data_IF_437110356871
#
_entry.id   IF_437110356871
#
_cell.length_a   1.000
_cell.length_b   1.000
_cell.length_c   1.000
_cell.angle_alpha   90.00
_cell.angle_beta   90.00
_cell.angle_gamma   90.00
#
_symmetry.space_group_name_H-M   'P 1'
#
loop_
_entity.id
_entity.type
_entity.pdbx_description
1 polymer ?
#
# COMPACT_ATOMS: atom_id res chain seq x y z
N UNK A 1 -10.63 -14.64 -13.49
CA UNK A 1 -10.45 -14.22 -12.17
C UNK A 1 -8.91 -13.27 -12.40
N UNK A 2 -9.40 -11.72 -11.30
CA UNK A 2 -8.30 -10.87 -11.43
C UNK A 2 -7.78 -11.17 -9.74
N UNK A 3 -6.43 -10.10 -9.58
CA UNK A 3 -6.10 -9.93 -8.66
C UNK A 3 -6.82 -8.87 -7.91
N UNK A 4 -7.17 -8.63 -6.77
CA UNK A 4 -8.15 -7.78 -6.10
C UNK A 4 -7.69 -7.77 -4.60
N UNK A 5 -7.68 -6.24 -4.07
CA UNK A 5 -7.30 -5.97 -2.94
C UNK A 5 -8.60 -5.83 -2.22
N UNK A 6 -8.64 -6.39 -0.79
CA UNK A 6 -10.37 -5.78 -0.32
C UNK A 6 -9.38 -6.07 1.15
N UNK A 7 -9.88 -4.73 1.67
CA UNK A 7 -9.12 -4.22 2.99
C UNK A 7 -7.93 -4.42 2.87
N UNK A 8 -7.25 -5.42 3.31
CA UNK A 8 -5.42 -5.37 3.71
C UNK A 8 -5.43 -7.05 3.29
N UNK A 9 -6.26 -7.21 2.56
CA UNK A 9 -6.29 -8.99 2.04
C UNK A 9 -6.21 -8.51 0.73
N UNK A 10 -4.70 -9.62 -0.02
CA UNK A 10 -4.39 -9.64 -1.37
C UNK A 10 -4.82 -10.83 -1.72
N UNK A 11 -5.73 -11.22 -2.74
CA UNK A 11 -5.68 -12.38 -3.56
C UNK A 11 -5.03 -12.62 -5.11
N UNK A 12 -4.04 -13.08 -5.05
CA UNK A 12 -3.46 -12.95 -5.99
C UNK A 12 -3.99 -14.14 -7.17
N UNK A 13 -4.35 -13.96 -8.34
CA UNK A 13 -4.68 -14.75 -9.36
C UNK A 13 -3.78 -14.75 -10.51
N UNK A 14 -3.81 -16.00 -10.86
CA UNK A 14 -2.76 -16.63 -11.50
C UNK A 14 -2.67 -16.85 -13.44
N UNK A 15 -3.98 -16.17 -13.69
CA UNK A 15 -4.50 -15.88 -15.29
C UNK A 15 -3.38 -14.58 -15.60
N UNK A 16 -3.24 -15.07 -17.15
CA UNK A 16 -2.44 -14.18 -17.98
C UNK A 16 -2.48 -12.82 -17.85
N UNK A 17 -3.99 -11.99 -18.13
CA UNK A 17 -4.36 -11.31 -17.66
C UNK A 17 -5.15 -10.77 -16.41
N UNK A 18 -4.68 -11.31 -15.02
CA UNK A 18 -4.99 -11.17 -13.94
C UNK A 18 -4.56 -10.02 -13.29
N UNK A 19 -3.04 -9.42 -13.28
CA UNK A 19 -2.65 -8.63 -12.77
C UNK A 19 -2.32 -7.57 -13.33
N UNK A 20 -3.01 -6.88 -14.46
CA UNK A 20 -2.52 -5.68 -15.13
C UNK A 20 -2.26 -4.57 -14.58
N UNK A 21 -3.06 -4.56 -12.97
CA UNK A 21 -2.52 -3.63 -12.13
C UNK A 21 -2.16 -3.97 -11.16
N UNK A 22 -0.89 -3.37 -10.27
CA UNK A 22 -0.51 -3.37 -8.67
C UNK A 22 -1.51 -3.71 -7.98
N UNK A 23 -1.21 -4.40 -6.66
CA UNK A 23 -2.09 -4.30 -5.07
C UNK A 23 -1.96 -3.12 -4.51
N UNK A 24 -2.32 -2.77 -3.40
CA UNK A 24 -1.96 -1.22 -2.83
C UNK A 24 -2.44 -2.08 -1.74
N UNK A 25 -1.97 -1.72 -0.46
CA UNK A 25 -2.44 -2.17 1.12
C UNK A 25 -1.20 -0.69 1.94
N UNK A 26 -2.48 -0.55 3.05
CA UNK A 26 -1.63 0.54 4.15
C UNK A 26 -1.80 0.10 4.84
N UNK A 27 -0.65 -0.41 5.99
CA UNK A 27 -1.03 -0.50 7.19
C UNK A 27 -1.51 0.75 8.20
N UNK A 28 -1.58 0.01 9.44
CA UNK A 28 -1.74 1.16 10.92
C UNK A 28 -1.76 0.57 11.93
N UNK A 29 -1.43 1.06 13.07
CA UNK A 29 -1.88 0.37 14.50
C UNK A 29 -3.02 -0.08 14.51
N UNK A 30 -3.95 0.24 13.76
CA UNK A 30 -4.97 -0.32 14.10
C UNK A 30 -5.67 -1.77 13.07
N UNK A 31 -4.62 -1.44 11.70
CA UNK A 31 -4.79 -2.60 10.87
C UNK A 31 -3.40 -2.70 10.52
N UNK A 32 -3.13 -3.54 11.53
CA UNK A 32 -1.54 -3.60 11.74
C UNK A 32 -1.19 -4.91 10.73
N UNK A 33 -1.97 -5.28 10.36
CA UNK A 33 -1.76 -6.93 9.35
C UNK A 33 -1.86 -6.51 7.72
N UNK A 34 -1.58 -7.85 7.01
CA UNK A 34 -1.75 -7.76 5.59
C UNK A 34 -1.87 -9.60 5.65
N UNK A 35 -2.94 -9.76 4.68
CA UNK A 35 -2.91 -11.72 3.90
C UNK A 35 -2.48 -11.28 3.05
N UNK A 36 -1.56 -12.08 2.13
CA UNK A 36 -1.33 -12.24 1.04
C UNK A 36 -1.54 -13.82 0.60
N UNK A 37 -2.91 -13.99 -0.31
CA UNK A 37 -3.26 -15.29 -1.07
C UNK A 37 -2.65 -14.94 -2.27
N UNK A 38 -1.57 -16.55 -2.22
CA UNK A 38 -0.81 -16.74 -3.92
C UNK A 38 -1.51 -17.96 -4.07
N UNK A 39 -2.62 -18.39 -3.21
CA UNK A 39 -2.46 -20.05 -3.69
C UNK A 39 -1.51 -21.36 -3.62
N UNK A 40 -2.09 -22.27 -3.89
CA UNK A 40 -1.30 -23.65 -3.41
C UNK A 40 -0.35 -23.70 -4.83
N UNK A 41 -0.49 -23.25 -5.46
CA UNK A 41 0.79 -23.12 -6.99
C UNK A 41 1.40 -22.11 -7.06
N UNK A 42 1.65 -21.12 -6.32
CA UNK A 42 2.39 -20.26 -6.45
C UNK A 42 3.16 -20.09 -5.54
N UNK A 43 4.40 -19.60 -5.45
CA UNK A 43 5.59 -18.71 -4.91
C UNK A 43 5.33 -17.13 -4.38
N UNK A 44 5.57 -17.25 -3.16
CA UNK A 44 6.09 -15.45 -2.75
C UNK A 44 7.41 -15.30 -3.14
N UNK A 45 7.02 -13.69 -3.32
CA UNK A 45 7.90 -12.59 -3.65
C UNK A 45 8.13 -11.64 -2.74
N UNK A 46 9.26 -11.51 -2.28
CA UNK A 46 10.83 -12.70 -2.75
C UNK A 46 10.78 -13.66 -1.86
N UNK A 47 11.49 -14.85 -2.41
CA UNK A 47 11.62 -16.34 -1.93
C UNK A 47 11.95 -16.62 -0.70
N UNK A 48 12.51 -15.54 0.18
CA UNK A 48 13.07 -15.60 1.59
C UNK A 48 12.36 -14.12 2.26
N UNK A 49 10.74 -14.66 1.51
CA UNK A 49 9.63 -12.78 1.82
C UNK A 49 9.99 -12.92 3.50
N UNK A 50 10.23 -13.70 4.66
CA UNK A 50 10.29 -13.70 5.77
C UNK A 50 11.49 -12.53 6.56
N UNK A 51 12.00 -12.38 5.43
CA UNK A 51 13.59 -11.69 5.59
C UNK A 51 13.71 -10.19 5.19
N UNK A 52 13.16 -10.70 3.58
CA UNK A 52 13.24 -9.92 2.67
C UNK A 52 12.04 -9.31 1.94
N UNK A 53 12.59 -7.68 1.17
CA UNK A 53 10.95 -7.26 0.46
C UNK A 53 12.07 -6.76 -1.11
N UNK A 54 10.98 -6.51 -1.53
CA UNK A 54 11.95 -5.84 -3.01
C UNK A 54 11.70 -3.97 -2.28
N UNK A 55 12.51 -3.46 -2.96
CA UNK A 55 12.41 -1.84 -3.30
C UNK A 55 11.17 -1.28 -3.72
N UNK A 56 11.10 -0.23 -3.12
CA UNK A 56 10.22 0.83 -3.97
C UNK A 56 10.33 1.27 -5.33
N UNK A 57 8.94 1.04 -6.03
CA UNK A 57 9.05 1.36 -7.72
C UNK A 57 9.82 0.23 -8.13
N UNK A 58 10.35 -0.84 -7.68
CA UNK A 58 10.54 -2.17 -8.98
C UNK A 58 9.21 -2.83 -8.72
N UNK A 59 9.63 -3.84 -9.71
CA UNK A 59 9.14 -5.36 -9.35
C UNK A 59 8.98 -6.19 -8.75
N UNK A 60 8.22 -6.86 -8.19
CA UNK A 60 8.73 -8.19 -7.19
C UNK A 60 9.33 -9.31 -7.86
N UNK A 61 10.39 -9.43 -7.50
CA UNK A 61 11.31 -10.37 -8.04
C UNK A 61 11.65 -11.60 -6.45
N UNK A 62 12.30 -12.82 -7.14
CA UNK A 62 12.83 -13.90 -6.15
C UNK A 62 14.01 -13.32 -5.64
N UNK A 63 14.90 -12.52 -6.02
CA UNK A 63 16.11 -12.21 -5.61
C UNK A 63 16.47 -10.83 -5.18
N UNK A 64 15.37 -10.12 -4.40
CA UNK A 64 15.21 -8.95 -4.00
C UNK A 64 15.96 -9.24 -2.59
N UNK A 65 16.58 -8.70 -1.50
CA UNK A 65 17.58 -8.98 -0.98
C UNK A 65 17.44 -7.44 0.08
N UNK A 66 16.77 -6.58 -0.28
CA UNK A 66 16.52 -5.42 1.02
C UNK A 66 16.08 -6.08 2.13
N UNK A 67 16.29 -5.88 3.74
CA UNK A 67 15.74 -6.57 4.53
C UNK A 67 15.03 -5.54 5.65
N UNK A 68 13.56 -6.92 6.47
CA UNK A 68 13.15 -5.89 6.89
C UNK A 68 13.70 -4.99 8.15
N UNK A 69 15.03 -5.84 8.69
CA UNK A 69 15.65 -5.08 9.46
C UNK A 69 16.28 -3.63 9.32
N UNK A 70 16.36 -3.37 7.78
CA UNK A 70 17.06 -2.04 7.46
C UNK A 70 16.06 -0.86 7.61
N UNK A 71 14.71 -1.25 7.56
CA UNK A 71 13.68 -0.01 7.47
C UNK A 71 12.98 -0.55 9.18
N UNK A 72 12.74 -1.72 9.54
CA UNK A 72 12.42 -1.53 10.78
C UNK A 72 13.33 -2.22 11.71
N UNK A 73 14.63 -1.70 13.00
CA UNK A 73 15.22 -2.24 13.20
C UNK A 73 15.05 -2.96 14.25
N UNK A 74 13.87 -3.08 14.97
CA UNK A 74 13.02 -4.36 15.54
C UNK A 74 12.51 -5.58 14.77
N UNK A 75 12.47 -5.52 13.68
CA UNK A 75 11.74 -6.41 13.11
C UNK A 75 12.10 -7.98 13.39
N UNK A 76 11.31 -8.99 13.54
CA UNK A 76 11.53 -10.14 14.00
C UNK A 76 10.60 -10.58 12.22
N UNK A 77 11.39 -12.56 11.86
CA UNK A 77 10.88 -12.74 11.14
C UNK A 77 9.46 -13.64 11.41
N UNK A 78 9.16 -14.01 12.74
CA UNK A 78 7.63 -14.30 13.41
C UNK A 78 6.97 -13.44 13.25
N UNK A 79 7.41 -12.56 12.82
CA UNK A 79 5.91 -11.62 11.65
C UNK A 79 5.33 -11.88 11.07
N UNK A 80 5.80 -12.80 10.00
CA UNK A 80 5.49 -13.46 8.90
C UNK A 80 4.99 -14.59 9.30
N UNK A 81 3.73 -14.77 9.39
CA UNK A 81 3.04 -16.44 9.54
C UNK A 81 2.69 -16.85 8.11
N UNK A 82 2.99 -18.39 7.74
CA UNK A 82 2.29 -19.04 6.72
C UNK A 82 0.97 -19.79 7.49
N UNK A 83 -0.34 -19.89 6.90
CA UNK A 83 -1.55 -20.41 7.15
C UNK A 83 -1.50 -21.97 6.94
N UNK A 84 -1.79 -22.68 8.33
CA UNK A 84 -1.12 -24.21 7.92
C UNK A 84 -2.46 -25.24 7.52
N UNK A 85 -3.88 -24.13 7.03
CA UNK A 85 -4.45 -24.74 6.76
C UNK A 85 -5.21 -24.20 5.48
N UNK A 86 -4.42 -23.54 4.74
CA UNK A 86 -4.73 -22.93 3.71
C UNK A 86 -2.88 -22.01 3.00
N UNK A 87 -2.67 -23.28 2.46
CA UNK A 87 -0.91 -23.40 1.84
C UNK A 87 -1.22 -22.28 0.98
N UNK A 88 -0.24 -21.53 0.63
CA UNK A 88 0.19 -20.08 0.10
C UNK A 88 -0.84 -19.26 0.56
N UNK A 89 -1.27 -18.85 1.73
CA UNK A 89 -1.52 -17.64 2.44
C UNK A 89 -0.60 -17.48 3.45
N UNK A 90 -0.10 -16.02 3.31
CA UNK A 90 1.08 -15.34 4.29
C UNK A 90 0.86 -14.34 5.09
N UNK A 91 0.58 -14.09 6.39
CA UNK A 91 0.28 -12.99 6.62
C UNK A 91 1.47 -12.33 7.45
N UNK A 92 1.79 -11.11 7.24
CA UNK A 92 2.63 -10.22 7.94
C UNK A 92 1.86 -8.89 8.91
N UNK A 93 2.29 -9.03 9.86
CA UNK A 93 1.41 -8.66 11.03
C UNK A 93 2.80 -7.77 11.74
N UNK A 94 2.47 -6.50 12.01
CA UNK A 94 3.48 -5.94 12.44
C UNK A 94 2.88 -5.59 13.98
N UNK A 95 3.37 -5.74 15.67
CA UNK A 95 3.21 -5.21 16.35
C UNK A 95 2.65 -4.12 16.87
N UNK A 96 1.51 -3.68 17.38
CA UNK A 96 1.13 -2.10 16.97
C UNK A 96 2.31 -1.64 17.95
N UNK A 97 2.95 -1.66 18.78
CA UNK A 97 3.72 -0.45 19.18
C UNK A 97 5.23 -0.34 18.64
N UNK A 98 5.44 -1.20 17.48
CA UNK A 98 6.18 -1.31 16.42
C UNK A 98 6.06 -0.82 15.41
N UNK A 99 5.43 -0.12 14.92
CA UNK A 99 5.51 1.41 14.00
C UNK A 99 6.69 1.75 13.82
N UNK A 100 7.25 2.81 12.58
CA UNK A 100 8.18 3.55 12.42
C UNK A 100 7.86 4.87 12.72
N UNK A 101 9.01 5.51 13.03
CA UNK A 101 8.95 6.95 13.22
C UNK A 101 8.70 7.58 11.96
N UNK A 102 9.39 7.52 11.03
CA UNK A 102 9.38 7.62 9.15
C UNK A 102 8.92 6.47 8.76
N UNK A 103 7.46 6.62 7.85
CA UNK A 103 6.38 5.73 6.93
C UNK A 103 7.72 5.22 6.00
N UNK A 104 6.97 3.91 5.37
CA UNK A 104 8.37 3.38 4.81
C UNK A 104 7.49 2.63 3.60
N UNK A 105 7.73 2.25 2.67
CA UNK A 105 7.42 1.13 1.66
C UNK A 105 8.02 0.45 0.84
N UNK A 106 7.08 -0.99 0.57
CA UNK A 106 8.37 -2.19 0.23
C UNK A 106 7.22 -2.42 -0.69
N UNK A 107 8.00 -3.51 -1.76
CA UNK A 107 7.44 -4.22 -3.01
C UNK A 107 7.23 -5.73 -2.21
N UNK A 108 6.14 -6.38 -2.87
CA UNK A 108 6.57 -8.01 -2.54
C UNK A 108 5.44 -8.91 -3.65
N UNK A 109 5.00 -9.61 -3.63
CA UNK A 109 4.54 -10.38 -4.47
C UNK A 109 4.07 -11.69 -4.77
N UNK A 110 3.25 -12.27 -5.59
CA UNK A 110 3.20 -13.63 -6.35
C UNK A 110 3.57 -14.35 -7.44
N UNK A 111 3.72 -14.99 -7.59
CA UNK A 111 3.95 -15.80 -9.40
C UNK A 111 3.48 -17.22 -9.19
N UNK A 112 3.06 -17.58 -10.33
CA UNK A 112 2.84 -19.37 -10.47
C UNK A 112 3.86 -19.72 -10.92
N UNK A 113 3.72 -20.83 -10.30
CA UNK A 113 5.27 -22.02 -10.22
C UNK A 113 5.00 -22.12 -11.93
N UNK A 114 3.97 -22.39 -12.08
CA UNK A 114 3.52 -23.52 -13.51
C UNK A 114 4.25 -22.57 -14.71
N UNK A 115 4.58 -21.18 -14.76
CA UNK A 115 4.85 -20.72 -15.51
C UNK A 115 6.26 -20.87 -16.17
N UNK A 116 6.82 -21.10 -17.03
CA UNK A 116 7.58 -20.72 -17.66
C UNK A 116 8.84 -19.24 -17.15
N UNK A 117 9.62 -19.50 -16.62
CA UNK A 117 10.20 -18.73 -16.03
C UNK A 117 11.10 -17.51 -17.15
N UNK A 118 10.78 -16.18 -16.42
CA UNK A 118 10.89 -15.19 -17.36
C UNK A 118 12.51 -15.27 -17.64
N UNK A 119 13.34 -16.17 -18.38
CA UNK A 119 14.71 -15.02 -19.44
C UNK A 119 14.37 -13.63 -19.25
N UNK A 120 14.91 -13.13 -19.29
CA UNK A 120 14.94 -11.79 -19.77
C UNK A 120 15.13 -11.80 -21.56
N UNK A 121 14.75 -10.70 -21.76
CA UNK A 121 14.24 -10.32 -23.21
C UNK A 121 13.16 -10.73 -24.25
N UNK A 122 11.79 -9.39 -24.49
CA UNK A 122 12.89 -8.07 -25.48
C UNK A 122 11.36 -7.10 -25.48
N UNK A 123 11.74 -5.74 -25.50
CA UNK A 123 10.60 -4.94 -25.59
C UNK A 123 9.68 -5.68 -26.90
N UNK A 124 8.07 -5.75 -26.85
CA UNK A 124 7.41 -5.54 -27.95
C UNK A 124 6.62 -7.03 -27.83
N UNK A 125 6.20 -7.49 -26.73
CA UNK A 125 4.56 -8.08 -27.23
C UNK A 125 3.66 -8.13 -25.83
N UNK A 126 2.66 -7.75 -25.68
CA UNK A 126 1.99 -7.74 -24.65
C UNK A 126 1.04 -9.27 -24.16
N UNK A 127 1.15 -9.22 -23.39
CA UNK A 127 0.54 -10.98 -22.49
C UNK A 127 0.80 -12.29 -23.55
N UNK A 128 1.58 -12.53 -22.92
CA UNK A 128 2.11 -14.20 -22.59
C UNK A 128 3.20 -14.52 -21.78
N UNK A 129 2.85 -15.28 -20.88
CA UNK A 129 3.60 -15.80 -20.06
C UNK A 129 3.35 -14.97 -18.58
N UNK A 130 2.38 -15.68 -17.99
CA UNK A 130 1.39 -15.50 -16.50
C UNK A 130 1.89 -14.44 -15.51
N UNK A 131 1.37 -12.90 -15.71
CA UNK A 131 1.41 -12.46 -14.87
C UNK A 131 1.74 -11.87 -13.28
N UNK A 132 3.13 -11.69 -13.02
CA UNK A 132 3.02 -11.83 -11.44
C UNK A 132 2.41 -10.80 -10.52
N UNK A 133 1.87 -11.20 -9.92
CA UNK A 133 1.04 -10.32 -8.46
C UNK A 133 1.93 -9.56 -7.68
N UNK A 134 1.91 -8.31 -8.12
CA UNK A 134 2.78 -6.99 -7.57
C UNK A 134 2.39 -6.44 -6.50
N UNK A 135 2.08 -6.65 -5.22
CA UNK A 135 2.00 -5.74 -4.20
C UNK A 135 2.64 -4.72 -3.52
N UNK A 136 2.26 -3.41 -3.76
CA UNK A 136 2.89 -2.01 -3.04
C UNK A 136 2.02 -1.98 -1.59
N UNK A 137 3.10 -2.39 -0.26
CA UNK A 137 2.74 -1.94 1.01
C UNK A 137 3.15 -0.91 1.58
N UNK A 138 2.73 0.09 2.02
CA UNK A 138 2.81 1.02 2.91
C UNK A 138 2.84 1.16 4.38
N UNK A 139 3.64 1.10 4.93
CA UNK A 139 3.97 0.98 6.29
C UNK A 139 4.20 2.45 6.94
N UNK A 140 3.03 3.37 7.40
CA UNK A 140 2.93 4.75 7.80
C UNK A 140 3.80 4.97 9.24
N UNK A 141 4.53 6.01 9.32
CA UNK A 141 4.77 6.32 10.57
C UNK A 141 3.85 6.61 11.80
N UNK A 142 4.55 5.77 12.80
CA UNK A 142 4.04 5.77 14.33
C UNK A 142 3.53 7.82 14.64
N UNK A 143 2.57 8.55 13.74
CA UNK A 143 2.06 9.41 14.40
C UNK A 143 1.42 9.42 15.24
N UNK A 144 1.43 9.09 16.60
CA UNK A 144 0.62 9.91 17.63
C UNK A 144 -0.04 11.23 17.42
N UNK A 145 -0.87 11.11 16.25
CA UNK A 145 -1.64 12.28 16.43
C UNK A 145 -2.28 12.89 17.60
N UNK A 146 -2.15 13.67 18.08
CA UNK A 146 -3.05 14.68 19.24
C UNK A 146 -3.68 15.51 17.92
N UNK A 147 -5.01 15.58 17.80
CA UNK A 147 -6.12 16.34 17.37
C UNK A 147 -5.39 17.39 17.05
N UNK A 148 -4.87 17.71 15.93
CA UNK A 148 -4.72 19.27 15.57
C UNK A 148 -5.73 20.29 16.73
N UNK A 149 -4.79 20.53 17.21
CA UNK A 149 -6.17 21.91 18.12
C UNK A 149 -5.90 22.91 16.77
N UNK A 150 -6.77 23.01 16.00
CA UNK A 150 -7.07 24.47 15.28
C UNK A 150 -7.55 25.35 15.97
N UNK A 151 -6.55 26.10 16.64
CA UNK A 151 -6.74 27.06 17.22
C UNK A 151 -7.39 28.21 16.46
N UNK A 152 -8.74 28.42 16.58
CA UNK A 152 -9.11 29.30 15.48
C UNK A 152 -8.36 30.74 16.07
N UNK A 153 -7.87 31.29 15.70
CA UNK A 153 -7.24 32.91 15.51
C UNK A 153 -8.28 33.37 15.38
N UNK A 154 -8.27 34.76 16.20
CA UNK A 154 -9.77 35.38 15.99
C UNK A 154 -9.19 36.58 15.18
N UNK A 155 -9.91 36.19 13.62
CA UNK A 155 -10.01 36.90 12.53
C UNK A 155 -10.54 38.59 13.29
N UNK A 156 -9.56 39.42 13.50
CA UNK A 156 -10.37 41.17 13.62
C UNK A 156 -10.97 40.85 12.26
N UNK A 157 -12.90 40.79 12.98
CA UNK A 157 -13.55 41.71 11.71
C UNK A 157 -13.79 42.64 12.00
N UNK A 158 -13.00 43.85 11.01
CA UNK A 158 -13.54 45.06 10.59
C UNK A 158 -14.72 45.00 10.20
N UNK A 159 -15.69 45.91 10.96
CA UNK A 159 -17.01 46.29 10.68
C UNK A 159 -17.19 47.45 9.55
N UNK A 160 -16.84 47.19 8.33
CA UNK A 160 -17.14 48.63 7.41
C UNK A 160 -18.36 49.07 7.56
N UNK A 161 -18.59 49.82 8.04
CA UNK A 161 -19.97 50.84 7.60
C UNK A 161 -20.30 51.34 6.66
N UNK A 162 -21.09 50.85 5.42
CA UNK A 162 -21.54 51.57 4.49
C UNK A 162 -22.62 52.44 4.82
N UNK A 163 -22.05 53.91 4.85
CA UNK A 163 -23.27 54.80 4.83
C UNK A 163 -23.83 54.92 3.40
N UNK A 164 -24.98 54.94 3.00
CA UNK A 164 -25.98 54.88 1.83
C UNK A 164 -26.69 56.50 2.03
N UNK A 165 -25.57 57.17 1.39
CA UNK A 165 -26.00 58.94 0.78
C UNK A 165 -27.12 58.68 -0.46
N UNK A 166 -28.70 58.64 0.48
CA UNK A 166 -29.56 58.76 -0.76
C UNK A 166 -29.71 59.67 -2.05
N UNK A 167 -30.40 59.54 -2.59
CA UNK A 167 -30.77 60.80 -3.98
C UNK A 167 -32.27 60.26 -4.06
N UNK A 168 -33.24 61.11 -3.75
CA UNK A 168 -34.66 61.54 -4.09
C UNK A 168 -34.52 62.15 -5.76
N UNK A 169 -35.44 61.51 -6.59
CA UNK A 169 -35.53 61.94 -7.59
C UNK A 169 -37.00 61.98 -7.93
N UNK A 170 -37.69 63.11 -7.33
CA UNK A 170 -38.88 63.44 -7.80
C UNK A 170 -38.77 64.03 -9.46
N UNK A 171 -39.75 63.03 -10.05
CA UNK A 171 -40.77 64.12 -11.55
C UNK A 171 -41.99 63.60 -11.39
N UNK A 172 -42.41 64.79 -12.20
CA UNK A 172 -44.04 64.82 -12.37
C UNK A 172 -44.08 64.62 -13.47
N UNK A 173 -45.07 63.90 -14.25
CA UNK A 173 -46.00 64.72 -15.25
C UNK A 173 -47.40 64.30 -14.71
#
# INVERSE_FOLDING_TARGET
MVSQTIRNTIVCANGANSNACRQQVTLSPTQNSLILICGKDSATLPTKYQKNFCPTGTEAEASCAETYQSIIPQYEESWWTESTSARGTYKLEIPTDKFLEEGQKIVIGSKDLQSPGQTHRDAGDAASGKSICIVDVTIPANTSGTPDVIIPSPLRMTVSAVVVLGVAFLFLN
#
